data_IF_205784436839
#
_entry.id   IF_205784436839
#
_cell.length_a   1.000
_cell.length_b   1.000
_cell.length_c   1.000
_cell.angle_alpha   90.00
_cell.angle_beta   90.00
_cell.angle_gamma   90.00
#
_symmetry.space_group_name_H-M   'P 1'
#
loop_
_entity.id
_entity.type
_entity.pdbx_description
1 polymer ?
#
# COMPACT_ATOMS: atom_id res chain seq x y z
N UNK A 1 52.89 39.60 19.82
CA UNK A 1 51.19 39.69 18.97
C UNK A 1 50.96 38.66 18.07
N UNK A 2 50.27 37.49 18.55
CA UNK A 2 49.81 36.67 17.66
C UNK A 2 47.84 36.37 17.62
N UNK A 3 47.17 37.52 16.66
CA UNK A 3 46.13 37.28 16.48
C UNK A 3 45.75 35.87 15.42
N UNK A 4 45.05 35.06 16.51
CA UNK A 4 44.70 33.78 16.17
C UNK A 4 43.54 34.17 15.44
N UNK A 5 43.01 33.90 14.26
CA UNK A 5 41.66 33.86 13.33
C UNK A 5 41.18 32.12 13.34
N UNK A 6 40.21 32.62 14.52
CA UNK A 6 39.41 31.16 13.73
C UNK A 6 38.34 31.28 12.99
N UNK A 7 38.13 31.06 11.91
CA UNK A 7 36.83 30.69 10.98
C UNK A 7 36.19 29.75 11.54
N UNK A 8 35.17 30.33 12.00
CA UNK A 8 34.07 28.88 12.44
C UNK A 8 33.27 28.96 11.26
N UNK A 9 33.40 27.50 10.81
CA UNK A 9 32.73 27.21 9.28
C UNK A 9 31.46 26.93 10.09
N UNK A 10 30.38 27.59 10.08
CA UNK A 10 28.39 27.53 10.21
C UNK A 10 28.15 26.23 8.92
N UNK A 11 28.02 24.70 10.26
CA UNK A 11 28.20 23.85 9.43
C UNK A 11 26.25 23.67 9.32
N UNK A 12 25.59 24.16 8.54
CA UNK A 12 23.97 24.71 8.42
C UNK A 12 23.73 22.55 8.18
N UNK A 13 23.38 22.26 9.50
CA UNK A 13 22.81 20.76 9.11
C UNK A 13 21.72 21.23 8.92
N UNK A 14 21.15 20.95 7.28
CA UNK A 14 19.56 20.56 6.68
C UNK A 14 19.07 19.80 7.67
N UNK A 15 18.25 19.52 8.83
CA UNK A 15 17.42 19.19 8.93
C UNK A 15 16.67 18.13 7.67
N UNK A 16 16.91 17.32 7.74
CA UNK A 16 15.72 16.94 6.12
C UNK A 16 14.69 16.06 6.84
N UNK A 17 13.68 16.90 6.90
CA UNK A 17 12.51 16.07 7.25
C UNK A 17 12.15 14.75 6.90
N UNK A 18 12.69 13.89 7.33
CA UNK A 18 12.31 11.97 7.04
C UNK A 18 10.77 12.14 6.98
N UNK A 19 9.93 12.43 6.28
CA UNK A 19 8.85 11.90 6.09
C UNK A 19 9.05 10.68 6.17
N UNK A 20 7.61 10.03 7.10
CA UNK A 20 7.51 8.35 7.49
C UNK A 20 7.18 8.31 6.16
N UNK A 21 7.58 7.19 5.28
CA UNK A 21 6.74 7.02 3.89
C UNK A 21 5.07 6.10 3.82
N UNK A 22 4.46 6.32 2.92
CA UNK A 22 3.55 6.41 3.03
C UNK A 22 2.79 4.75 3.29
N UNK A 23 1.73 4.34 4.38
CA UNK A 23 1.36 3.06 4.32
C UNK A 23 0.01 2.77 3.43
N UNK A 24 0.10 1.76 2.48
CA UNK A 24 -0.88 1.05 1.43
C UNK A 24 -1.61 0.47 1.99
N UNK A 25 -2.91 -0.12 2.08
CA UNK A 25 -3.57 -1.33 1.88
C UNK A 25 -3.49 -2.37 0.50
N UNK A 26 -3.60 -3.78 0.77
CA UNK A 26 -3.16 -4.21 -0.87
C UNK A 26 -4.15 -4.90 -0.63
N UNK A 27 -4.87 -5.27 -2.04
CA UNK A 27 -5.96 -6.24 -2.04
C UNK A 27 -5.68 -7.39 -3.34
N UNK A 28 -6.53 -8.49 -3.14
CA UNK A 28 -6.35 -9.31 -4.15
C UNK A 28 -7.96 -8.81 -4.60
N UNK A 29 -8.14 -8.95 -5.80
CA UNK A 29 -9.30 -8.60 -6.69
C UNK A 29 -10.10 -9.91 -7.61
N UNK A 30 -9.59 -10.83 -7.69
CA UNK A 30 -9.74 -12.27 -9.04
C UNK A 30 -11.16 -12.35 -9.42
N UNK A 31 -11.10 -11.70 -10.48
CA UNK A 31 -12.52 -11.50 -11.30
C UNK A 31 -12.94 -10.46 -11.25
N UNK A 32 -12.64 -9.29 -10.23
CA UNK A 32 -13.73 -8.18 -10.11
C UNK A 32 -12.67 -7.24 -11.12
N UNK A 33 -13.49 -6.55 -12.01
CA UNK A 33 -12.64 -5.52 -13.04
C UNK A 33 -12.62 -4.17 -12.33
N UNK A 34 -11.07 -3.38 -12.90
CA UNK A 34 -11.23 -2.12 -12.30
C UNK A 34 -12.26 -1.19 -11.91
N UNK A 35 -13.15 -0.97 -12.97
CA UNK A 35 -14.46 -0.23 -12.92
C UNK A 35 -15.41 -0.53 -11.63
N UNK A 36 -15.13 -2.69 -11.07
CA UNK A 36 -16.16 -2.52 -10.30
C UNK A 36 -14.94 -2.42 -8.82
N UNK A 37 -13.79 -2.68 -8.94
CA UNK A 37 -13.33 -2.52 -7.91
C UNK A 37 -13.09 -1.04 -7.16
N UNK A 38 -13.05 -0.11 -8.33
CA UNK A 38 -13.45 1.02 -7.89
C UNK A 38 -14.51 1.87 -7.60
N UNK A 39 -15.42 1.42 -7.60
CA UNK A 39 -16.68 1.35 -7.41
C UNK A 39 -16.72 0.61 -5.76
N UNK A 40 -16.01 -0.32 -5.38
CA UNK A 40 -16.21 -0.94 -4.07
C UNK A 40 -15.32 0.20 -3.41
N UNK A 41 -14.42 0.38 -4.09
CA UNK A 41 -13.17 1.29 -3.44
C UNK A 41 -14.28 2.52 -2.43
N UNK A 42 -14.85 3.14 -3.50
CA UNK A 42 -15.59 4.39 -3.32
C UNK A 42 -16.43 4.04 -2.06
N UNK A 43 -17.33 2.58 -2.08
CA UNK A 43 -18.31 2.02 -1.58
C UNK A 43 -18.12 1.72 -0.24
N UNK A 44 -16.57 0.82 0.01
CA UNK A 44 -16.06 0.58 1.42
C UNK A 44 -15.42 1.65 1.95
N UNK A 45 -14.46 3.15 1.38
CA UNK A 45 -14.57 4.35 2.28
C UNK A 45 -15.57 4.78 2.79
N UNK A 46 -16.86 4.78 2.03
CA UNK A 46 -17.51 6.23 2.75
C UNK A 46 -18.56 5.21 3.89
N UNK A 47 -18.47 3.96 3.55
CA UNK A 47 -18.98 3.59 4.93
C UNK A 47 -18.33 3.72 6.25
N UNK A 48 -16.78 2.80 5.92
CA UNK A 48 -15.43 3.27 6.97
C UNK A 48 -15.64 4.57 7.23
N UNK A 49 -15.33 5.59 6.89
CA UNK A 49 -15.19 7.50 6.94
C UNK A 49 -16.88 7.69 7.38
N UNK A 50 -17.96 7.11 7.57
CA UNK A 50 -19.32 7.20 8.14
C UNK A 50 -18.85 6.79 9.53
N UNK A 51 -18.41 5.64 9.44
CA UNK A 51 -18.80 4.62 10.73
C UNK A 51 -17.41 5.08 11.63
N UNK A 52 -16.82 6.36 11.40
CA UNK A 52 -15.84 7.07 12.49
C UNK A 52 -16.00 7.90 12.29
N UNK A 53 -16.80 8.76 12.00
CA UNK A 53 -16.91 10.46 11.56
C UNK A 53 -17.23 10.82 13.04
N UNK A 54 -17.73 10.06 13.91
CA UNK A 54 -18.06 10.79 15.28
C UNK A 54 -16.84 10.54 16.34
N UNK A 55 -15.96 9.57 16.25
CA UNK A 55 -14.69 9.36 17.01
C UNK A 55 -13.45 10.33 16.74
N UNK A 56 -12.90 10.64 17.41
CA UNK A 56 -12.18 12.08 17.22
C UNK A 56 -10.90 11.25 18.14
N UNK A 57 -10.48 10.03 18.55
CA UNK A 57 -9.03 9.46 18.99
C UNK A 57 -8.27 8.88 17.77
N UNK A 58 -6.78 8.23 18.21
CA UNK A 58 -5.84 7.71 17.32
C UNK A 58 -6.38 6.59 17.38
N UNK A 59 -7.28 6.06 17.69
CA UNK A 59 -8.04 4.53 16.91
C UNK A 59 -8.83 4.78 16.00
N UNK A 60 -9.05 6.01 15.37
CA UNK A 60 -10.26 6.35 14.38
C UNK A 60 -9.63 5.80 13.20
N UNK A 61 -8.01 5.84 12.85
CA UNK A 61 -7.42 5.54 11.45
C UNK A 61 -7.44 3.96 11.73
N UNK A 62 -7.00 3.22 12.59
CA UNK A 62 -7.60 1.75 12.76
C UNK A 62 -8.67 1.22 12.80
N UNK A 63 -9.56 1.69 13.03
CA UNK A 63 -11.44 1.31 12.91
C UNK A 63 -11.65 2.03 11.14
N UNK A 64 -11.24 2.71 10.27
CA UNK A 64 -11.05 2.99 9.67
C UNK A 64 -10.60 1.73 8.43
N UNK A 65 -9.80 1.57 8.97
CA UNK A 65 -8.97 0.40 8.04
C UNK A 65 -9.80 -0.93 8.30
N UNK A 66 -9.76 -1.00 9.37
CA UNK A 66 -10.54 -2.43 9.34
C UNK A 66 -11.93 -2.80 9.05
N UNK A 67 -12.65 -1.53 9.16
CA UNK A 67 -14.12 -1.50 8.38
C UNK A 67 -13.82 -1.24 7.59
N UNK A 68 -13.33 -0.73 6.48
CA UNK A 68 -13.08 -0.58 4.97
C UNK A 68 -12.11 -2.29 4.86
N UNK A 69 -11.20 -2.74 5.23
CA UNK A 69 -10.96 -4.23 4.88
C UNK A 69 -12.07 -5.04 5.28
N UNK A 70 -13.26 -5.02 5.85
CA UNK A 70 -14.19 -6.10 6.28
C UNK A 70 -15.05 -5.52 5.17
N UNK A 71 -15.30 -4.73 4.62
CA UNK A 71 -15.87 -3.92 3.52
C UNK A 71 -15.75 -4.28 2.24
N UNK A 72 -14.22 -4.53 1.64
CA UNK A 72 -14.29 -5.22 0.80
C UNK A 72 -14.12 -6.25 0.79
N UNK A 73 -13.78 -7.15 2.14
CA UNK A 73 -13.94 -8.98 1.48
C UNK A 73 -15.13 -9.15 1.50
N UNK A 74 -16.24 -8.45 2.19
CA UNK A 74 -17.83 -8.88 1.79
C UNK A 74 -17.99 -8.62 0.24
N UNK A 75 -17.01 -8.20 -0.14
CA UNK A 75 -17.51 -7.76 -1.65
C UNK A 75 -16.52 -8.80 -2.75
N UNK A 76 -16.07 -9.54 -2.02
CA UNK A 76 -15.21 -10.50 -2.61
C UNK A 76 -13.28 -10.27 -2.79
N UNK A 77 -12.83 -9.03 -2.33
CA UNK A 77 -11.12 -8.82 -2.01
C UNK A 77 -11.20 -9.62 -0.81
N UNK A 78 -9.34 -10.24 -1.06
CA UNK A 78 -9.04 -10.50 0.02
C UNK A 78 -7.72 -9.48 0.50
N UNK A 79 -7.48 -9.50 1.54
CA UNK A 79 -6.82 -8.47 2.00
C UNK A 79 -5.40 -9.01 2.21
N UNK A 80 -4.43 -8.89 1.58
CA UNK A 80 -2.92 -9.11 1.81
C UNK A 80 -2.49 -8.57 2.91
N UNK A 81 -2.19 -7.31 3.06
CA UNK A 81 -1.41 -7.04 4.26
C UNK A 81 -1.46 -5.32 3.87
N UNK A 82 -0.83 -4.32 4.27
CA UNK A 82 -0.19 -2.72 4.48
C UNK A 82 1.20 -3.07 3.87
N UNK A 83 1.26 -1.94 3.44
CA UNK A 83 3.14 -2.08 2.88
C UNK A 83 3.14 -0.58 3.11
N UNK A 84 4.14 -0.20 3.98
CA UNK A 84 4.89 1.50 4.25
C UNK A 84 6.34 1.33 2.91
N UNK A 85 6.14 2.00 2.23
CA UNK A 85 7.36 2.13 1.19
C UNK A 85 7.14 3.55 0.59
N UNK A 86 8.24 4.23 0.50
CA UNK A 86 8.20 5.66 -0.12
C UNK A 86 7.26 4.89 -1.83
N UNK A 87 6.60 5.83 -2.01
CA UNK A 87 5.79 6.03 -3.24
C UNK A 87 6.68 5.70 -4.38
N UNK A 88 8.06 6.04 -5.08
CA UNK A 88 8.64 5.90 -6.07
C UNK A 88 9.00 3.93 -6.12
N UNK A 89 9.42 4.06 -5.30
CA UNK A 89 10.05 2.77 -4.58
C UNK A 89 8.75 1.63 -5.05
N UNK A 90 7.42 1.63 -4.72
CA UNK A 90 6.07 1.20 -4.47
C UNK A 90 6.00 0.99 -6.09
N UNK A 91 6.15 2.51 -6.87
CA UNK A 91 5.70 2.52 -8.16
C UNK A 91 6.68 1.54 -8.94
N UNK A 92 7.46 1.71 -8.77
CA UNK A 92 8.32 0.70 -9.93
C UNK A 92 8.72 -0.50 -9.74
N UNK A 93 8.31 -1.36 -8.10
CA UNK A 93 8.44 -2.41 -8.12
C UNK A 93 7.19 -3.07 -8.30
N UNK A 94 5.70 -2.28 -7.97
CA UNK A 94 4.62 -3.00 -8.51
C UNK A 94 4.37 -3.12 -9.58
N UNK A 95 4.95 -2.08 -10.70
CA UNK A 95 4.73 -2.19 -12.58
C UNK A 95 5.26 -3.48 -13.02
N UNK A 96 6.78 -3.41 -12.76
CA UNK A 96 7.75 -4.48 -12.79
C UNK A 96 7.13 -5.64 -12.33
N UNK A 97 6.23 -5.86 -11.15
CA UNK A 97 5.68 -7.24 -10.75
C UNK A 97 4.33 -7.47 -11.57
N UNK A 98 3.59 -6.42 -12.13
CA UNK A 98 2.38 -6.81 -12.63
C UNK A 98 2.51 -6.83 -14.39
N UNK A 99 4.07 -6.54 -14.54
CA UNK A 99 4.52 -7.27 -15.79
C UNK A 99 4.72 -8.30 -15.89
N UNK A 100 5.71 -8.93 -15.00
CA UNK A 100 5.74 -10.31 -15.02
C UNK A 100 4.97 -11.07 -14.89
N UNK A 101 3.76 -11.19 -13.73
CA UNK A 101 2.71 -11.72 -13.65
C UNK A 101 1.86 -11.28 -14.80
N UNK A 102 1.61 -10.55 -15.23
CA UNK A 102 0.54 -10.76 -16.89
C UNK A 102 1.62 -11.56 -17.68
N UNK A 103 2.77 -11.97 -17.82
CA UNK A 103 3.36 -12.54 -18.88
C UNK A 103 3.56 -13.93 -18.60
N UNK A 104 3.09 -14.37 -17.39
CA UNK A 104 3.09 -15.76 -16.55
C UNK A 104 1.72 -16.44 -16.84
N UNK A 105 0.86 -15.63 -16.86
CA UNK A 105 -0.47 -16.32 -17.24
C UNK A 105 -1.03 -15.67 -18.49
N UNK A 106 -0.09 -15.07 -19.63
CA UNK A 106 -0.47 -14.66 -20.82
C UNK A 106 -1.53 -15.73 -21.93
N UNK A 107 -0.54 -17.18 -21.73
CA UNK A 107 -0.96 -18.25 -22.64
C UNK A 107 -2.63 -18.88 -21.36
N UNK A 108 -2.81 -18.43 -20.80
CA UNK A 108 -3.93 -18.84 -20.18
C UNK A 108 -5.49 -18.51 -20.26
N UNK A 109 -6.58 -19.26 -20.82
CA UNK A 109 -7.70 -18.34 -20.65
C UNK A 109 -8.29 -17.66 -19.46
N UNK A 110 -9.26 -16.46 -20.17
CA UNK A 110 -9.85 -15.71 -19.04
C UNK A 110 -10.52 -16.23 -17.88
N UNK A 111 -10.04 -16.05 -16.66
CA UNK A 111 -10.46 -16.99 -15.55
C UNK A 111 -10.29 -16.51 -13.92
N UNK A 112 -11.79 -16.72 -13.17
CA UNK A 112 -11.11 -16.23 -12.05
C UNK A 112 -9.62 -16.96 -11.44
N UNK A 113 -9.64 -18.16 -11.54
CA UNK A 113 -8.26 -19.28 -11.42
C UNK A 113 -7.29 -18.38 -11.89
N UNK A 114 -7.53 -18.03 -13.13
CA UNK A 114 -6.17 -16.92 -13.60
C UNK A 114 -5.59 -16.29 -12.64
N UNK A 115 -6.91 -15.28 -12.48
CA UNK A 115 -6.83 -14.17 -11.94
C UNK A 115 -6.28 -14.23 -10.58
N UNK A 116 -6.48 -15.22 -10.08
CA UNK A 116 -5.86 -15.83 -8.65
C UNK A 116 -4.70 -15.64 -8.85
N UNK A 117 -3.93 -16.54 -9.91
CA UNK A 117 -2.69 -17.06 -10.12
C UNK A 117 -1.70 -15.74 -10.49
N UNK A 118 -2.60 -14.81 -11.35
CA UNK A 118 -1.68 -14.00 -11.32
C UNK A 118 -1.66 -13.08 -10.75
N UNK A 119 -2.51 -12.67 -9.53
CA UNK A 119 -2.12 -11.84 -8.11
C UNK A 119 -1.21 -12.81 -7.64
N UNK A 120 -1.14 -13.59 -7.20
CA UNK A 120 -0.37 -14.45 -6.39
C UNK A 120 1.06 -14.50 -6.33
N UNK A 121 1.27 -14.40 -8.23
CA UNK A 121 2.60 -14.37 -8.77
C UNK A 121 2.88 -12.66 -8.43
N UNK A 122 2.07 -12.02 -8.68
CA UNK A 122 2.61 -10.33 -8.42
C UNK A 122 2.94 -9.95 -7.09
N UNK A 123 2.23 -10.82 -5.83
CA UNK A 123 2.30 -11.06 -4.18
C UNK A 123 3.87 -11.13 -4.04
N UNK A 124 4.03 -12.18 -4.66
CA UNK A 124 5.42 -13.55 -4.07
C UNK A 124 6.22 -12.00 -4.97
N UNK A 125 6.33 -11.66 -6.70
CA UNK A 125 7.32 -10.68 -6.83
C UNK A 125 7.65 -9.39 -5.97
N UNK A 126 6.17 -8.76 -5.22
CA UNK A 126 6.78 -7.48 -4.55
C UNK A 126 7.17 -8.07 -3.39
N UNK A 127 7.16 -9.13 -2.98
CA UNK A 127 7.73 -9.75 -1.70
C UNK A 127 9.44 -9.96 -2.00
N UNK A 128 9.86 -10.68 -3.08
CA UNK A 128 11.25 -10.33 -3.37
C UNK A 128 11.80 -9.32 -3.57
N UNK A 129 11.42 -8.48 -4.03
CA UNK A 129 11.38 -7.13 -4.57
C UNK A 129 11.55 -5.97 -2.78
N UNK A 130 11.06 -6.77 -1.49
CA UNK A 130 11.17 -6.17 -0.43
C UNK A 130 10.20 -5.14 -0.02
N UNK A 131 8.76 -5.80 -0.62
CA UNK A 131 7.87 -5.65 0.01
C UNK A 131 7.38 -6.41 0.90
N UNK A 132 7.10 -5.42 2.61
CA UNK A 132 6.71 -6.34 3.51
C UNK A 132 5.26 -6.17 3.51
N UNK A 133 4.52 -6.83 3.93
CA UNK A 133 3.21 -6.85 3.70
C UNK A 133 3.13 -7.25 5.55
N UNK A 134 2.18 -6.53 6.18
CA UNK A 134 1.88 -6.68 7.79
C UNK A 134 0.54 -6.69 7.57
N UNK A 135 -0.07 -7.83 8.40
CA UNK A 135 -1.04 -8.20 8.44
C UNK A 135 -2.13 -7.09 9.39
N UNK A 136 -1.42 -6.79 10.04
CA UNK A 136 -1.72 -6.00 11.31
C UNK A 136 -3.03 -4.90 10.91
N UNK A 137 -4.14 -4.44 11.61
CA UNK A 137 -4.47 -3.51 11.85
C UNK A 137 -3.93 -2.36 12.40
N UNK A 138 -3.21 -2.36 13.69
CA UNK A 138 -2.72 -1.77 14.48
C UNK A 138 -0.98 -1.77 13.86
N UNK A 139 -0.40 -0.46 13.94
CA UNK A 139 1.26 -0.66 13.86
C UNK A 139 2.42 -1.50 14.41
#
# INVERSE_FOLDING_TARGET
MLARSTVAVLMLSLAACVSTPPTRSYFKTPGISDAQWSRIDDECAYEAEKATASDYSGAVSYTWNRLYALCAKLKGATFVGRVTMPKEEWRRINNLCEGEAAAAVAGRPASRTRDELKEDLQVECLKRNGAVFRQSYYP
#
